data_IF_371830074034
#
_entry.id   IF_371830074034
#
_cell.length_a   1.000
_cell.length_b   1.000
_cell.length_c   1.000
_cell.angle_alpha   90.00
_cell.angle_beta   90.00
_cell.angle_gamma   90.00
#
_symmetry.space_group_name_H-M   'P 1'
#
loop_
_entity.id
_entity.type
_entity.pdbx_description
1 polymer ?
#
# COMPACT_ATOMS: atom_id res chain seq x y z
N UNK A 1 0.83 -17.58 -12.05
CA UNK A 1 0.16 -17.29 -13.50
C UNK A 1 -1.06 -18.78 -13.67
N UNK A 2 -2.26 -17.74 -13.63
CA UNK A 2 -3.66 -18.84 -14.43
C UNK A 2 -3.90 -18.28 -15.80
N UNK A 3 -3.87 -19.39 -17.18
CA UNK A 3 -3.98 -19.09 -18.02
C UNK A 3 -4.87 -19.78 -18.64
N UNK A 4 -6.10 -19.51 -19.62
CA UNK A 4 -7.07 -19.60 -20.20
C UNK A 4 -6.39 -21.10 -20.92
N UNK A 5 -7.03 -21.97 -20.73
CA UNK A 5 -6.27 -23.38 -21.97
C UNK A 5 -6.59 -23.40 -23.24
N UNK A 6 -8.11 -22.44 -23.42
CA UNK A 6 -9.38 -22.62 -24.72
C UNK A 6 -8.22 -21.50 -25.86
N UNK A 7 -7.66 -21.20 -27.08
CA UNK A 7 -7.99 -20.64 -28.14
C UNK A 7 -6.18 -20.65 -27.75
N UNK A 8 -5.55 -20.05 -28.91
CA UNK A 8 -4.18 -19.19 -28.97
C UNK A 8 -3.82 -17.89 -29.36
N UNK A 9 -4.50 -16.99 -29.24
CA UNK A 9 -4.30 -15.47 -29.13
C UNK A 9 -3.71 -14.62 -28.13
N UNK A 10 -3.21 -13.95 -28.17
CA UNK A 10 -3.13 -12.80 -27.16
C UNK A 10 -4.09 -12.29 -26.40
N UNK A 11 -4.10 -12.47 -24.96
CA UNK A 11 -5.07 -11.94 -24.08
C UNK A 11 -4.78 -10.60 -23.22
N UNK A 12 -6.07 -10.05 -23.08
CA UNK A 12 -6.05 -9.01 -21.80
C UNK A 12 -5.62 -9.58 -20.48
N UNK A 13 -4.42 -8.71 -20.06
CA UNK A 13 -4.10 -9.65 -18.71
C UNK A 13 -4.33 -8.64 -17.19
N UNK A 14 -4.23 -9.61 -16.13
CA UNK A 14 -4.33 -8.90 -15.05
C UNK A 14 -3.64 -9.06 -13.89
N UNK A 15 -3.06 -8.15 -13.12
CA UNK A 15 -2.25 -8.19 -12.13
C UNK A 15 -2.83 -8.36 -10.67
N UNK A 16 -3.43 -9.16 -10.26
CA UNK A 16 -4.17 -9.83 -9.52
C UNK A 16 -3.03 -9.75 -7.89
N UNK A 17 -3.32 -8.94 -7.40
CA UNK A 17 -2.56 -8.63 -5.93
C UNK A 17 -3.84 -8.51 -4.98
N UNK A 18 -2.89 -9.23 -3.46
CA UNK A 18 -3.63 -9.44 -2.26
C UNK A 18 -3.27 -8.52 -1.10
N UNK A 19 -4.55 -7.91 -0.19
CA UNK A 19 -4.35 -7.82 0.64
C UNK A 19 -4.00 -8.30 2.36
N UNK A 20 -3.97 -8.19 3.41
CA UNK A 20 -3.68 -8.97 4.13
C UNK A 20 -4.52 -9.96 4.53
N UNK A 21 -4.69 -10.80 3.82
CA UNK A 21 -5.11 -12.18 3.94
C UNK A 21 -4.80 -13.00 4.08
N UNK A 22 -5.32 -13.89 4.92
CA UNK A 22 -4.09 -15.39 6.04
C UNK A 22 -3.09 -16.24 4.96
N UNK A 23 -3.78 -16.00 3.84
CA UNK A 23 -2.94 -17.20 2.85
C UNK A 23 -2.19 -16.23 2.06
N UNK A 24 -2.45 -14.94 1.72
CA UNK A 24 -1.80 -14.20 0.69
C UNK A 24 -2.45 -14.30 -0.47
N UNK A 25 -1.37 -14.40 -1.82
CA UNK A 25 -1.76 -14.76 -3.00
C UNK A 25 -2.76 -15.96 -3.32
N UNK A 26 -3.05 -17.01 -2.55
CA UNK A 26 -3.43 -18.20 -2.48
C UNK A 26 -4.55 -18.38 -1.50
N UNK A 27 -5.16 -17.18 -0.47
CA UNK A 27 -6.71 -17.31 0.05
C UNK A 27 -7.68 -17.68 -1.08
N UNK A 28 -8.74 -17.85 -0.72
CA UNK A 28 -10.03 -17.95 -1.11
C UNK A 28 -10.08 -16.83 -1.90
N UNK A 29 -9.91 -15.44 -1.27
CA UNK A 29 -10.50 -14.50 -2.06
C UNK A 29 -10.05 -14.03 -3.31
N UNK A 30 -8.50 -14.29 -3.30
CA UNK A 30 -7.92 -13.62 -4.70
C UNK A 30 -8.14 -15.13 -5.27
N UNK A 31 -7.83 -15.94 -4.70
CA UNK A 31 -7.58 -17.08 -5.68
C UNK A 31 -9.23 -17.27 -6.49
N UNK A 32 -10.56 -17.10 -5.81
CA UNK A 32 -11.71 -16.68 -6.60
C UNK A 32 -11.55 -16.08 -7.47
N UNK A 33 -10.87 -14.77 -7.05
CA UNK A 33 -10.85 -13.73 -8.01
C UNK A 33 -9.96 -13.93 -9.43
N UNK A 34 -9.06 -14.90 -9.40
CA UNK A 34 -8.09 -15.23 -9.93
C UNK A 34 -8.88 -16.15 -11.11
N UNK A 35 -9.75 -17.40 -10.41
CA UNK A 35 -10.43 -18.13 -11.60
C UNK A 35 -11.38 -17.90 -12.46
N UNK A 36 -12.24 -16.35 -11.53
CA UNK A 36 -13.33 -16.17 -12.50
C UNK A 36 -13.14 -15.54 -13.79
N UNK A 37 -11.63 -14.33 -13.71
CA UNK A 37 -10.90 -13.86 -14.37
C UNK A 37 -10.55 -14.75 -15.61
N UNK A 38 -9.92 -15.95 -15.73
CA UNK A 38 -9.50 -16.76 -16.31
C UNK A 38 -10.25 -17.61 -16.85
N UNK A 39 -11.34 -18.12 -16.44
CA UNK A 39 -12.39 -18.49 -16.84
C UNK A 39 -13.43 -17.66 -18.09
N UNK A 40 -12.84 -16.47 -17.87
CA UNK A 40 -13.57 -15.02 -18.69
C UNK A 40 -12.48 -14.97 -19.66
N UNK A 41 -11.30 -15.74 -19.89
CA UNK A 41 -10.39 -15.45 -20.75
C UNK A 41 -9.38 -14.45 -20.54
N UNK A 42 -9.12 -13.80 -19.41
CA UNK A 42 -7.93 -13.01 -18.98
C UNK A 42 -7.01 -14.34 -18.64
N UNK A 43 -5.79 -13.69 -19.23
CA UNK A 43 -4.69 -13.65 -18.36
C UNK A 43 -4.04 -13.39 -17.14
N UNK A 44 -4.14 -14.40 -15.92
CA UNK A 44 -4.33 -13.54 -14.87
C UNK A 44 -2.68 -13.95 -14.11
N UNK A 45 -1.83 -12.94 -13.09
CA UNK A 45 -0.43 -13.24 -12.94
C UNK A 45 -1.29 -12.43 -11.04
N UNK A 46 -1.15 -13.52 -10.51
CA UNK A 46 -1.06 -13.65 -9.06
C UNK A 46 0.14 -13.45 -8.65
N UNK A 47 0.59 -12.34 -7.89
CA UNK A 47 2.07 -12.29 -6.63
C UNK A 47 2.17 -12.15 -5.27
N UNK A 48 3.16 -12.73 -4.30
CA UNK A 48 2.54 -12.76 -3.20
C UNK A 48 3.67 -10.76 -2.95
N UNK A 49 2.78 -10.23 -2.19
CA UNK A 49 3.50 -8.83 -1.34
C UNK A 49 4.55 -9.15 -0.81
N UNK A 50 5.66 -7.98 -0.86
CA UNK A 50 6.99 -8.35 0.16
C UNK A 50 6.85 -8.24 1.56
N UNK A 51 7.80 -9.71 2.14
CA UNK A 51 7.08 -9.51 3.30
C UNK A 51 5.47 -10.51 3.44
N UNK A 52 5.09 -11.03 2.92
CA UNK A 52 4.01 -11.55 3.07
C UNK A 52 4.28 -12.90 2.16
N UNK A 53 2.88 -13.91 2.39
CA UNK A 53 2.61 -14.93 2.14
C UNK A 53 4.14 -15.99 1.90
N UNK A 54 4.40 -16.31 0.59
CA UNK A 54 5.62 -17.46 0.65
C UNK A 54 6.89 -16.32 0.32
N UNK A 55 6.62 -15.23 0.92
CA UNK A 55 7.66 -13.72 0.75
C UNK A 55 8.10 -13.35 2.47
N UNK A 56 6.86 -13.89 3.13
CA UNK A 56 7.24 -13.56 4.66
C UNK A 56 8.31 -14.44 5.06
N UNK A 57 8.50 -14.32 6.45
CA UNK A 57 9.74 -15.05 7.41
C UNK A 57 9.56 -16.25 7.18
N UNK A 58 8.33 -16.62 8.39
CA UNK A 58 7.10 -17.92 8.76
C UNK A 58 6.17 -17.66 7.02
N UNK A 59 6.33 -18.61 6.29
CA UNK A 59 5.11 -18.55 5.60
C UNK A 59 3.52 -19.73 6.06
N UNK A 60 2.97 -19.56 7.36
CA UNK A 60 2.52 -19.73 7.90
C UNK A 60 1.21 -18.95 7.88
N UNK A 61 -0.17 -19.35 8.46
CA UNK A 61 -1.52 -19.11 7.51
C UNK A 61 -1.49 -17.62 8.95
N UNK A 62 -1.61 -16.21 7.95
CA UNK A 62 -1.71 -15.27 8.63
C UNK A 62 -0.47 -14.02 8.92
N UNK A 63 0.68 -14.58 8.42
CA UNK A 63 1.69 -14.25 8.62
C UNK A 63 2.03 -13.41 7.48
N UNK A 64 2.45 -12.10 8.14
CA UNK A 64 2.47 -11.17 6.79
C UNK A 64 3.78 -9.92 7.41
N UNK A 65 4.38 -8.78 6.58
CA UNK A 65 5.31 -8.14 7.04
C UNK A 65 5.54 -7.81 8.67
N UNK A 66 3.93 -7.56 9.37
CA UNK A 66 4.18 -6.74 10.46
C UNK A 66 4.42 -5.23 10.70
N UNK A 67 4.04 -4.42 11.42
CA UNK A 67 4.46 -3.44 11.79
C UNK A 67 5.63 -3.05 11.92
N UNK A 68 6.78 -3.38 12.81
CA UNK A 68 7.66 -3.23 12.66
C UNK A 68 9.04 -3.90 11.93
N UNK A 69 8.80 -4.87 11.34
CA UNK A 69 9.56 -5.72 10.30
C UNK A 69 9.38 -4.58 9.03
N UNK A 70 8.08 -4.33 8.71
CA UNK A 70 7.87 -3.05 7.56
C UNK A 70 8.76 -1.82 7.81
N UNK A 71 8.34 -1.11 9.21
CA UNK A 71 9.10 -0.15 9.33
C UNK A 71 10.30 -0.02 9.05
N UNK A 72 10.85 -1.25 9.45
CA UNK A 72 12.13 -1.89 9.23
C UNK A 72 12.97 -1.00 7.55
N UNK A 73 12.18 -1.12 6.71
CA UNK A 73 12.43 -0.72 5.63
C UNK A 73 12.61 1.28 5.80
N UNK A 74 12.11 1.83 6.47
CA UNK A 74 12.23 3.46 6.26
C UNK A 74 13.65 3.82 6.79
N UNK A 75 14.26 3.52 8.02
CA UNK A 75 15.85 3.87 8.26
C UNK A 75 16.63 3.76 6.59
N UNK A 76 15.98 2.76 5.82
CA UNK A 76 17.31 2.66 4.41
C UNK A 76 16.32 3.26 3.24
N UNK A 77 15.46 4.17 3.82
CA UNK A 77 14.82 5.15 2.90
C UNK A 77 14.23 4.57 1.74
N UNK A 78 13.37 3.50 1.85
CA UNK A 78 12.78 2.28 0.79
C UNK A 78 11.55 1.81 1.67
N UNK A 79 10.32 2.98 1.40
CA UNK A 79 9.00 2.16 1.91
C UNK A 79 8.82 1.34 1.46
N UNK A 80 7.53 0.18 2.60
CA UNK A 80 7.72 -0.81 2.13
C UNK A 80 6.42 -0.98 0.82
N UNK A 81 5.41 0.40 0.71
CA UNK A 81 4.48 0.06 -0.29
C UNK A 81 5.40 0.43 -1.89
N UNK A 82 6.75 1.30 -1.72
CA UNK A 82 7.17 1.79 -2.53
C UNK A 82 8.40 0.01 -3.41
N UNK A 83 8.90 -0.44 -2.39
CA UNK A 83 8.83 -1.84 -2.71
C UNK A 83 7.61 -2.73 -3.80
N UNK A 84 6.54 -3.30 -2.79
CA UNK A 84 5.61 -3.41 -3.40
C UNK A 84 4.94 -2.77 -4.56
N UNK A 85 5.02 -1.17 -5.65
CA UNK A 85 5.10 -0.77 -6.31
C UNK A 85 5.68 -1.41 -7.20
N UNK A 86 7.43 -1.45 -6.89
CA UNK A 86 8.45 -1.68 -7.93
C UNK A 86 8.34 -3.17 -8.31
N UNK A 87 7.94 -4.07 -7.07
CA UNK A 87 7.69 -5.23 -7.55
C UNK A 87 6.04 -5.53 -8.57
N UNK A 88 5.04 -4.77 -8.43
CA UNK A 88 3.95 -4.85 -9.85
C UNK A 88 4.68 -4.36 -10.96
N UNK A 89 5.62 -3.62 -11.07
CA UNK A 89 6.15 -3.44 -12.33
C UNK A 89 7.18 -4.47 -12.92
N UNK A 90 7.80 -4.89 -11.95
CA UNK A 90 8.27 -6.27 -12.48
C UNK A 90 7.46 -7.51 -13.29
N UNK A 91 6.43 -7.58 -12.36
CA UNK A 91 5.15 -8.27 -12.89
C UNK A 91 4.69 -8.03 -13.61
N UNK A 92 4.73 -6.71 -14.34
CA UNK A 92 4.10 -6.57 -15.87
C UNK A 92 5.09 -6.37 -16.31
N UNK A 93 6.45 -6.59 -16.30
CA UNK A 93 7.54 -6.70 -17.12
C UNK A 93 7.28 -7.96 -17.61
N UNK A 94 7.13 -9.66 -16.60
CA UNK A 94 7.19 -10.48 -16.89
C UNK A 94 5.62 -10.80 -17.02
N UNK A 95 4.65 -10.31 -17.71
CA UNK A 95 3.45 -10.29 -18.08
C UNK A 95 3.69 -9.79 -19.60
N UNK A 96 4.36 -9.09 -19.81
CA UNK A 96 4.49 -8.26 -21.26
C UNK A 96 5.31 -9.58 -22.08
N UNK A 97 6.48 -9.97 -21.15
CA UNK A 97 6.93 -10.91 -21.96
C UNK A 97 6.84 -12.06 -22.09
N UNK A 98 5.21 -12.54 -22.09
CA UNK A 98 4.69 -13.84 -22.15
C UNK A 98 3.91 -14.20 -23.55
N UNK A 99 4.02 -15.03 -24.39
CA UNK A 99 3.42 -14.81 -25.82
C UNK A 99 2.30 -15.13 -25.81
N UNK A 100 1.44 -15.23 -24.80
CA UNK A 100 -0.08 -15.32 -24.41
C UNK A 100 -0.59 -13.51 -24.09
N UNK A 101 0.13 -12.97 -23.74
CA UNK A 101 -0.20 -11.39 -23.53
C UNK A 101 -0.28 -10.42 -24.47
N UNK A 102 -1.22 -9.95 -24.38
CA UNK A 102 -1.96 -8.80 -25.03
C UNK A 102 -1.12 -7.50 -24.08
N UNK A 103 0.05 -6.97 -24.25
CA UNK A 103 0.90 -5.35 -23.35
C UNK A 103 -0.11 -4.36 -23.50
N UNK A 104 -0.64 -4.24 -24.04
CA UNK A 104 -1.70 -3.00 -24.39
C UNK A 104 -2.86 -3.11 -23.87
N UNK A 105 -3.25 -4.39 -23.46
CA UNK A 105 -4.46 -4.93 -22.59
C UNK A 105 -4.35 -5.33 -20.62
N UNK A 106 -3.85 -4.85 -20.10
CA UNK A 106 -3.27 -4.65 -18.99
C UNK A 106 -4.29 -3.79 -17.77
N UNK A 107 -4.29 -4.70 -16.80
CA UNK A 107 -4.85 -4.36 -15.58
C UNK A 107 -4.39 -4.41 -13.83
N UNK A 108 -4.70 -4.04 -13.18
CA UNK A 108 -4.38 -4.32 -11.60
C UNK A 108 -5.59 -4.16 -10.81
N UNK A 109 -5.61 -5.42 -9.82
CA UNK A 109 -6.80 -5.42 -8.71
C UNK A 109 -6.74 -5.80 -7.53
N UNK A 110 -7.03 -5.15 -6.56
CA UNK A 110 -6.60 -6.36 -5.40
C UNK A 110 -7.73 -5.36 -4.53
N UNK A 111 -7.84 -6.00 -3.30
CA UNK A 111 -8.37 -5.30 -1.68
C UNK A 111 -7.68 -5.27 -0.89
N UNK A 112 -8.02 -4.40 -0.22
CA UNK A 112 -7.42 -4.05 1.00
C UNK A 112 -6.00 -3.76 0.71
N UNK A 113 -4.70 -3.66 1.48
CA UNK A 113 -3.60 -3.77 0.91
C UNK A 113 -3.34 -4.16 -0.22
N UNK A 114 -3.66 -4.72 -1.36
CA UNK A 114 -3.68 -5.20 -2.29
C UNK A 114 -4.57 -4.17 -3.11
N UNK A 115 -5.53 -3.37 -2.83
CA UNK A 115 -5.97 -2.02 -3.12
C UNK A 115 -4.97 -1.15 -2.78
N UNK A 116 -4.85 -0.75 -2.44
CA UNK A 116 -3.77 0.15 -2.24
C UNK A 116 -2.28 0.13 -2.85
N UNK A 117 -1.96 -1.40 -3.55
CA UNK A 117 -1.26 -1.54 -4.04
C UNK A 117 -1.33 -0.89 -5.26
N UNK A 118 -2.57 -1.60 -6.12
CA UNK A 118 -3.49 -1.09 -7.47
C UNK A 118 -3.76 0.43 -7.17
N UNK A 119 -3.80 0.74 -6.77
CA UNK A 119 -4.20 2.84 -7.07
C UNK A 119 -2.92 2.99 -6.89
N UNK A 120 -2.06 2.83 -6.10
CA UNK A 120 -0.47 3.85 -6.34
C UNK A 120 0.30 2.88 -7.80
N UNK A 121 0.49 1.27 -7.58
CA UNK A 121 0.85 0.72 -8.93
C UNK A 121 0.13 1.28 -10.21
N UNK A 122 -1.08 1.30 -10.25
CA UNK A 122 -2.00 2.03 -11.52
C UNK A 122 -1.67 3.16 -11.66
N UNK A 123 -1.55 4.02 -10.59
CA UNK A 123 -1.49 5.51 -10.59
C UNK A 123 0.70 5.66 -11.41
N UNK A 124 1.32 5.06 -11.15
CA UNK A 124 2.69 5.11 -11.69
C UNK A 124 2.95 4.14 -12.75
N UNK A 125 2.65 3.30 -12.87
CA UNK A 125 2.68 2.20 -14.22
C UNK A 125 1.85 2.54 -15.33
N UNK A 126 1.73 3.33 -16.31
CA UNK A 126 0.97 4.01 -17.45
C UNK A 126 0.69 2.48 -18.44
N UNK A 127 1.09 1.34 -18.20
CA UNK A 127 0.93 0.32 -18.94
C UNK A 127 -0.57 -0.34 -18.69
N UNK A 128 -0.54 0.23 -17.12
CA UNK A 128 -2.01 -0.53 -16.62
C UNK A 128 -3.43 0.63 -18.00
N UNK A 129 -3.98 -0.12 -18.36
CA UNK A 129 -4.89 0.69 -19.08
C UNK A 129 -6.74 1.03 -18.02
N UNK A 130 -6.76 -0.13 -17.25
CA UNK A 130 -7.33 -0.03 -16.63
C UNK A 130 -6.86 -0.32 -14.81
N UNK A 131 -7.62 0.23 -13.89
CA UNK A 131 -7.11 0.18 -12.58
C UNK A 131 -8.77 0.03 -11.30
N UNK A 132 -8.06 -1.33 -10.63
CA UNK A 132 -9.29 -1.04 -9.86
C UNK A 132 -9.21 -1.43 -8.42
N UNK A 133 -8.74 -0.47 -7.61
CA UNK A 133 -8.56 -0.77 -6.04
C UNK A 133 -10.04 -0.66 -5.36
N UNK A 134 -10.14 -1.91 -4.51
CA UNK A 134 -11.66 -2.02 -3.77
C UNK A 134 -11.20 -2.28 -1.71
N UNK A 135 -11.69 -1.94 -1.56
CA UNK A 135 -12.22 -1.59 -0.33
C UNK A 135 -10.72 -1.06 0.52
N UNK A 136 -10.37 -0.16 0.03
CA UNK A 136 -8.94 0.69 0.16
C UNK A 136 -8.87 1.62 -0.11
N UNK A 137 -9.71 2.81 -0.84
CA UNK A 137 -9.40 4.08 -0.53
C UNK A 137 -10.52 4.88 0.27
N UNK A 138 -9.84 5.62 0.62
CA UNK A 138 -10.57 7.06 1.22
C UNK A 138 -9.37 8.09 1.38
N UNK A 139 -9.19 8.99 2.56
CA UNK A 139 -8.09 9.54 2.66
C UNK A 139 -7.05 9.37 3.45
N UNK A 140 -5.51 9.73 3.02
CA UNK A 140 -4.77 9.84 3.60
C UNK A 140 -5.23 10.57 5.85
N UNK A 141 -5.60 11.73 5.49
CA UNK A 141 -6.42 12.26 6.44
C UNK A 141 -7.13 11.03 7.38
N UNK A 142 -8.48 10.11 7.34
CA UNK A 142 -8.52 9.11 7.61
C UNK A 142 -7.61 7.79 7.65
N UNK A 143 -7.07 7.27 6.80
CA UNK A 143 -6.16 6.37 7.02
C UNK A 143 -5.41 6.66 8.42
N UNK A 144 -4.39 7.55 8.51
CA UNK A 144 -3.72 8.43 9.79
C UNK A 144 -4.18 8.15 11.17
N UNK A 145 -5.42 8.30 10.93
CA UNK A 145 -5.91 8.72 12.15
C UNK A 145 -6.86 7.26 12.64
N UNK A 146 -6.60 5.97 11.55
CA UNK A 146 -6.91 4.52 12.15
C UNK A 146 -5.78 3.88 12.31
N UNK A 147 -4.27 4.40 11.71
CA UNK A 147 -3.28 4.07 11.92
C UNK A 147 -2.92 2.19 11.39
N UNK A 148 -3.73 1.93 10.62
CA UNK A 148 -4.05 0.34 10.13
C UNK A 148 -3.03 -0.38 9.45
N UNK A 149 -2.00 -0.23 8.99
CA UNK A 149 -0.72 -0.91 8.13
C UNK A 149 -0.14 -0.34 7.76
N UNK A 150 1.69 -0.08 8.12
CA UNK A 150 2.35 0.22 7.52
C UNK A 150 2.92 -0.17 6.24
N UNK A 151 2.65 -0.61 5.40
CA UNK A 151 2.41 -1.13 4.06
C UNK A 151 1.79 -0.32 3.27
N UNK A 152 1.19 0.42 3.82
CA UNK A 152 -0.12 1.49 3.10
C UNK A 152 0.31 2.71 3.64
N UNK A 153 1.83 3.03 4.62
CA UNK A 153 1.92 4.32 4.81
C UNK A 153 3.09 5.24 3.76
N UNK A 154 3.00 6.40 3.30
CA UNK A 154 4.04 7.02 2.75
C UNK A 154 4.38 7.82 3.31
N UNK A 155 5.59 7.67 4.01
CA UNK A 155 6.30 8.68 4.46
C UNK A 155 6.33 10.06 4.10
N UNK A 156 5.86 11.41 4.69
CA UNK A 156 5.94 12.31 4.51
C UNK A 156 4.91 12.52 3.23
N UNK A 157 4.11 11.70 2.78
CA UNK A 157 3.69 11.42 1.29
C UNK A 157 2.50 12.60 1.27
N UNK A 158 1.75 12.81 2.44
CA UNK A 158 0.92 14.44 2.62
C UNK A 158 1.20 15.91 2.07
N UNK A 159 3.14 16.03 2.23
CA UNK A 159 3.18 16.97 1.52
C UNK A 159 3.49 17.06 0.07
N UNK A 160 3.59 16.00 -0.75
CA UNK A 160 3.31 16.00 -2.31
C UNK A 160 2.03 15.77 -2.45
N UNK A 161 0.87 14.64 -2.12
CA UNK A 161 -0.33 14.26 -2.86
C UNK A 161 -1.22 13.64 -1.37
N UNK A 162 -2.42 14.59 -1.40
CA UNK A 162 -3.39 13.27 -0.96
C UNK A 162 -4.00 12.28 -2.00
N UNK A 163 -4.68 11.35 -0.92
CA UNK A 163 -4.87 10.19 -2.10
C UNK A 163 -5.99 10.28 -3.79
N UNK A 164 -6.78 11.81 -3.71
CA UNK A 164 -7.38 11.94 -4.39
C UNK A 164 -6.46 12.01 -5.51
N UNK A 165 -5.05 12.85 -5.04
CA UNK A 165 -4.41 13.05 -6.46
C UNK A 165 -3.57 12.10 -6.77
N UNK A 166 -3.34 11.43 -6.21
CA UNK A 166 -2.29 9.85 -6.48
C UNK A 166 -4.00 9.00 -7.70
N UNK A 167 -5.04 8.98 -7.20
CA UNK A 167 -6.36 8.54 -8.37
C UNK A 167 -6.40 9.27 -9.36
N UNK A 168 -6.21 10.41 -8.89
CA UNK A 168 -5.94 11.20 -10.76
C UNK A 168 -5.46 11.19 -11.62
N UNK A 169 -3.69 10.97 -11.10
CA UNK A 169 -2.20 9.99 -11.67
C UNK A 169 -3.02 8.78 -12.69
N UNK A 170 -4.19 8.27 -12.51
CA UNK A 170 -4.56 7.22 -13.29
C UNK A 170 -5.41 7.98 -14.45
N UNK A 171 -5.68 8.75 -14.66
CA UNK A 171 -6.33 9.46 -16.16
C UNK A 171 -5.22 9.49 -17.20
N UNK A 172 -5.73 9.40 -18.28
CA UNK A 172 -7.41 9.54 -18.89
C UNK A 172 -7.50 7.97 -18.86
N UNK A 173 -6.19 6.93 -18.44
CA UNK A 173 -6.95 5.84 -18.10
C UNK A 173 -8.55 5.11 -17.13
N UNK A 174 -8.71 3.81 -17.69
CA UNK A 174 -10.08 3.61 -16.43
C UNK A 174 -9.64 3.18 -15.11
N UNK A 175 -10.49 4.02 -14.26
CA UNK A 175 -10.45 3.91 -12.97
C UNK A 175 -11.98 3.61 -12.76
N UNK A 176 -12.01 2.56 -11.72
CA UNK A 176 -12.84 1.90 -10.98
C UNK A 176 -12.57 1.95 -9.70
N UNK A 177 -13.44 2.83 -8.62
CA UNK A 177 -13.22 2.70 -7.43
C UNK A 177 -13.87 1.69 -6.59
N UNK A 178 -13.93 0.43 -5.79
CA UNK A 178 -15.29 0.07 -5.32
C UNK A 178 -15.08 0.24 -3.62
N UNK A 179 -16.15 0.29 -2.71
CA UNK A 179 -16.18 0.29 -1.36
C UNK A 179 -17.16 -0.34 -1.03
N UNK A 180 -17.23 -0.78 0.09
CA UNK A 180 -18.37 -1.27 1.09
C UNK A 180 -18.95 -0.53 1.85
N UNK A 181 -19.92 -0.47 2.18
CA UNK A 181 -21.07 0.17 3.08
C UNK A 181 -20.64 -0.03 4.71
N UNK A 182 -20.10 -1.16 4.91
CA UNK A 182 -19.51 -1.33 6.69
C UNK A 182 -18.48 -1.82 6.26
N UNK A 183 -17.00 -1.05 5.79
CA UNK A 183 -16.28 -0.95 5.94
C UNK A 183 -15.37 0.08 6.95
N UNK A 184 -14.47 -0.53 7.82
CA UNK A 184 -13.43 0.67 8.84
C UNK A 184 -13.54 2.36 8.40
N UNK A 185 -12.89 3.09 8.65
CA UNK A 185 -13.59 4.35 8.43
C UNK A 185 -12.11 5.36 7.46
N UNK A 186 -11.50 4.49 7.86
CA UNK A 186 -10.22 4.60 6.65
C UNK A 186 -10.01 4.21 5.66
N UNK A 187 -11.60 3.71 4.93
CA UNK A 187 -11.83 2.92 3.65
C UNK A 187 -13.38 3.16 3.51
N UNK A 188 -14.09 3.65 4.33
CA UNK A 188 -15.36 4.33 4.15
C UNK A 188 -15.89 4.67 3.13
N UNK A 189 -17.27 4.91 2.04
CA UNK A 189 -17.65 5.45 1.24
C UNK A 189 -17.68 6.83 1.22
N UNK A 190 -17.67 8.04 2.51
CA UNK A 190 -17.65 8.88 2.48
C UNK A 190 -16.30 9.57 2.36
N UNK A 191 -15.45 8.73 2.87
CA UNK A 191 -14.10 9.01 2.55
C UNK A 191 -13.35 8.96 1.15
N UNK A 192 -13.94 7.98 0.67
CA UNK A 192 -13.31 7.95 -1.08
C UNK A 192 -14.10 8.60 -1.92
N UNK A 193 -15.09 9.18 -1.61
CA UNK A 193 -16.13 9.99 -2.16
C UNK A 193 -15.43 11.71 -2.32
N UNK A 194 -14.79 11.51 -1.14
CA UNK A 194 -13.65 12.93 -1.10
C UNK A 194 -12.38 13.06 -1.82
N UNK A 195 -11.60 11.82 -1.86
CA UNK A 195 -10.49 10.99 -2.81
C UNK A 195 -11.32 11.63 -4.65
N UNK A 196 -12.30 10.77 -4.77
CA UNK A 196 -12.61 11.12 -6.09
C UNK A 196 -13.26 11.88 -6.40
N UNK A 197 -13.39 13.06 -5.51
CA UNK A 197 -13.91 14.16 -5.91
C UNK A 197 -12.98 15.20 -6.45
N UNK A 198 -11.92 14.75 -5.70
CA UNK A 198 -10.73 15.48 -6.05
C UNK A 198 -10.41 14.91 -7.26
N UNK A 199 -10.21 13.75 -7.64
CA UNK A 199 -9.06 13.15 -9.15
C UNK A 199 -10.60 13.41 -9.96
N UNK A 200 -12.36 13.55 -10.17
CA UNK A 200 -12.62 13.99 -10.84
C UNK A 200 -12.29 15.13 -11.93
N UNK A 201 -12.10 16.07 -11.44
CA UNK A 201 -12.25 17.46 -12.41
C UNK A 201 -10.54 16.62 -13.28
N UNK A 202 -9.63 16.57 -12.96
CA UNK A 202 -8.81 15.72 -14.03
C UNK A 202 -8.92 14.85 -15.16
N UNK A 203 -9.80 13.96 -14.78
CA UNK A 203 -10.51 13.17 -15.54
C UNK A 203 -11.07 13.82 -16.67
N UNK A 204 -12.34 14.86 -16.13
CA UNK A 204 -12.86 15.61 -17.23
C UNK A 204 -11.95 16.55 -17.92
N UNK A 205 -10.72 17.14 -17.59
CA UNK A 205 -9.41 17.51 -18.52
C UNK A 205 -9.03 16.90 -19.37
N UNK A 206 -9.19 15.71 -19.00
CA UNK A 206 -8.66 14.40 -20.16
C UNK A 206 -10.21 14.13 -21.05
N UNK A 207 -11.12 14.73 -21.15
CA UNK A 207 -12.17 14.20 -21.49
C UNK A 207 -12.52 12.31 -21.35
N UNK A 208 -11.88 11.95 -20.05
CA UNK A 208 -12.04 10.51 -19.42
C UNK A 208 -13.14 10.64 -18.72
N UNK A 209 -14.15 11.74 -18.10
CA UNK A 209 -14.82 11.27 -16.99
C UNK A 209 -15.58 10.38 -17.05
N UNK A 210 -16.20 9.60 -18.19
CA UNK A 210 -16.76 8.54 -18.10
C UNK A 210 -16.26 6.79 -17.94
N UNK A 211 -14.60 7.42 -17.85
CA UNK A 211 -13.91 6.37 -17.19
C UNK A 211 -12.69 6.20 -15.85
N UNK A 212 -13.83 7.26 -14.93
CA UNK A 212 -13.60 7.00 -13.96
C UNK A 212 -15.18 6.76 -12.73
N UNK A 213 -15.14 5.35 -12.20
CA UNK A 213 -16.67 5.02 -11.67
C UNK A 213 -16.03 4.78 -9.94
N UNK A 214 -17.14 5.08 -9.07
CA UNK A 214 -17.39 4.60 -7.66
C UNK A 214 -18.74 3.49 -8.02
N UNK A 215 -18.51 2.61 -7.47
CA UNK A 215 -19.31 1.21 -7.36
C UNK A 215 -19.14 1.01 -5.99
N UNK A 216 -20.27 0.97 -5.25
CA UNK A 216 -20.53 0.81 -3.53
C UNK A 216 -21.46 -0.39 -3.48
N UNK A 217 -21.18 -1.31 -2.75
CA UNK A 217 -21.60 -2.61 -2.10
C UNK A 217 -22.22 -2.67 -0.84
N UNK A 218 -23.21 -3.13 -0.51
CA UNK A 218 -23.99 -3.53 0.81
C UNK A 218 -23.03 -4.92 1.62
N UNK A 219 -21.78 -4.89 1.71
CA UNK A 219 -21.12 -5.58 2.17
C UNK A 219 -19.99 -5.02 3.49
N UNK A 220 -19.48 -6.04 3.62
CA UNK A 220 -17.92 -5.89 5.08
C UNK A 220 -16.76 -5.12 4.17
N UNK A 221 -15.34 -5.35 4.80
CA UNK A 221 -14.54 -5.62 4.51
C UNK A 221 -14.14 -6.60 3.27
N UNK A 222 -14.43 -6.54 2.10
CA UNK A 222 -14.42 -7.83 1.48
C UNK A 222 -14.07 -7.73 -0.10
N UNK A 223 -13.79 -8.78 -0.88
CA UNK A 223 -13.68 -8.50 -2.88
C UNK A 223 -14.69 -9.56 -2.77
N UNK A 224 -15.93 -9.17 -2.26
CA UNK A 224 -17.01 -10.31 -2.27
C UNK A 224 -17.83 -10.85 -4.16
N UNK A 225 -18.62 -11.27 -4.42
CA UNK A 225 -19.04 -12.14 -5.89
C UNK A 225 -19.73 -10.36 -6.29
N UNK A 226 -20.60 -9.92 -5.79
CA UNK A 226 -20.82 -8.98 -6.40
C UNK A 226 -20.19 -7.87 -7.09
N UNK A 227 -19.02 -7.01 -6.08
CA UNK A 227 -17.65 -6.82 -6.62
C UNK A 227 -17.00 -7.27 -7.67
N UNK A 228 -16.82 -8.41 -7.76
CA UNK A 228 -15.82 -8.93 -8.87
C UNK A 228 -16.47 -8.76 -10.35
N UNK A 229 -17.92 -9.01 -10.05
CA UNK A 229 -18.78 -9.14 -11.26
C UNK A 229 -18.75 -7.68 -11.77
N UNK A 230 -18.73 -6.80 -10.69
CA UNK A 230 -18.79 -5.49 -11.52
C UNK A 230 -17.25 -5.32 -11.85
N UNK A 231 -16.60 -5.59 -11.58
CA UNK A 231 -15.14 -5.44 -12.20
C UNK A 231 -15.03 -5.96 -13.88
N UNK A 232 -15.29 -7.43 -13.70
CA UNK A 232 -15.40 -8.41 -14.88
C UNK A 232 -16.08 -7.55 -15.96
N UNK A 233 -17.22 -6.94 -15.96
CA UNK A 233 -18.06 -5.81 -16.94
C UNK A 233 -17.24 -5.01 -17.17
N UNK A 234 -16.55 -3.93 -16.25
CA UNK A 234 -15.43 -2.74 -16.29
C UNK A 234 -14.45 -3.26 -16.83
N UNK A 235 -13.67 -3.89 -16.96
CA UNK A 235 -12.07 -4.78 -17.78
C UNK A 235 -12.82 -5.14 -19.43
N UNK A 236 -14.16 -5.76 -19.56
CA UNK A 236 -14.79 -6.19 -20.87
C UNK A 236 -14.80 -4.85 -21.02
N UNK A 237 -15.71 -3.89 -20.91
CA UNK A 237 -15.56 -2.94 -21.76
C UNK A 237 -13.87 -1.88 -21.91
N UNK A 238 -13.13 -1.82 -20.81
CA UNK A 238 -12.48 -1.06 -21.02
C UNK A 238 -10.84 -1.34 -21.29
N UNK A 239 -10.48 -3.22 -21.35
CA UNK A 239 -9.51 -3.50 -22.04
C UNK A 239 -9.95 -4.34 -23.13
N UNK A 240 -11.58 -4.84 -23.37
CA UNK A 240 -11.34 -5.56 -24.75
C UNK A 240 -12.39 -5.13 -25.53
N UNK A 241 -13.20 -3.90 -24.78
CA UNK A 241 -13.95 -3.24 -25.90
C UNK A 241 -15.38 -3.47 -26.27
N UNK A 242 -16.02 -4.38 -24.98
CA UNK A 242 -17.17 -5.52 -25.00
C UNK A 242 -17.74 -4.69 -24.45
N UNK A 243 -19.32 -5.08 -24.62
CA UNK A 243 -20.36 -4.75 -23.22
C UNK A 243 -20.06 -3.14 -23.31
N UNK A 244 -21.27 -2.68 -22.58
CA UNK A 244 -21.22 -1.44 -21.73
C UNK A 244 -20.72 -0.94 -20.36
N UNK A 245 -19.83 -1.94 -19.85
CA UNK A 245 -19.55 -1.95 -18.58
C UNK A 245 -19.97 -2.36 -17.39
N UNK A 246 -21.83 -3.24 -17.65
CA UNK A 246 -22.61 -4.08 -16.75
C UNK A 246 -21.88 -5.19 -16.32
N UNK A 247 -22.49 -4.92 -14.56
CA UNK A 247 -21.50 -6.57 -14.13
C UNK A 247 -21.90 -7.39 -15.06
N UNK A 248 -20.86 -8.43 -14.85
CA UNK A 248 -21.26 -9.69 -15.79
C UNK A 248 -21.10 -11.06 -14.84
N UNK A 249 -21.88 -11.70 -14.83
CA UNK A 249 -22.14 -12.76 -13.60
C UNK A 249 -20.87 -13.65 -13.79
N UNK A 250 -20.59 -13.79 -12.52
CA UNK A 250 -19.30 -15.21 -12.16
C UNK A 250 -19.73 -16.56 -12.23
N UNK A 251 -18.70 -16.81 -13.63
CA UNK A 251 -18.86 -18.10 -14.34
C UNK A 251 -18.83 -18.81 -12.82
N UNK A 252 -19.09 -20.28 -12.63
CA UNK A 252 -19.29 -21.43 -11.98
C UNK A 252 -17.56 -21.78 -11.70
N UNK A 253 -16.90 -21.30 -10.39
CA UNK A 253 -15.25 -21.90 -9.85
C UNK A 253 -15.66 -22.69 -9.00
N UNK A 254 -14.68 -23.70 -8.36
CA UNK A 254 -14.05 -24.34 -7.87
C UNK A 254 -12.72 -23.97 -7.37
N UNK A 255 -12.36 -23.65 -5.83
CA UNK A 255 -11.33 -23.54 -5.40
C UNK A 255 -10.59 -24.48 -5.15
N UNK A 256 -9.46 -24.39 -5.65
CA UNK A 256 -8.59 -25.78 -5.25
C UNK A 256 -7.49 -25.60 -3.47
N UNK A 257 -7.60 -26.49 -3.08
CA UNK A 257 -6.39 -26.14 -1.55
C UNK A 257 -5.58 -25.70 -2.06
N UNK A 258 -5.29 -24.80 -1.12
CA UNK A 258 -3.88 -23.73 -0.76
C UNK A 258 -2.82 -24.22 -0.87
N UNK A 259 -2.10 -25.79 -0.34
CA UNK A 259 -1.54 -26.00 0.00
C UNK A 259 -1.03 -26.79 -1.51
N UNK A 260 -1.70 -27.11 -2.78
CA UNK A 260 -1.59 -27.11 -4.12
C UNK A 260 -1.64 -25.83 -5.04
N UNK A 261 -1.13 -24.87 -4.44
CA UNK A 261 -1.07 -23.15 -5.26
C UNK A 261 0.27 -22.92 -4.98
N UNK A 262 1.15 -23.73 -3.95
CA UNK A 262 2.12 -23.39 -3.32
C UNK A 262 3.12 -23.09 -4.28
N UNK A 263 4.26 -22.43 -4.53
CA UNK A 263 5.29 -22.28 -5.41
C UNK A 263 6.43 -23.41 -4.71
N UNK A 264 6.38 -22.76 -3.40
CA UNK A 264 7.68 -23.62 -2.50
C UNK A 264 7.18 -24.70 -1.41
N UNK A 265 6.72 -25.84 -1.88
CA UNK A 265 6.17 -26.70 -0.67
C UNK A 265 7.28 -27.35 -0.08
N UNK A 266 6.45 -27.53 1.02
CA UNK A 266 7.53 -27.86 2.44
C UNK A 266 8.11 -26.51 2.81
N UNK A 267 7.60 -25.65 2.22
CA UNK A 267 8.53 -24.19 2.65
C UNK A 267 10.21 -24.10 2.54
N UNK A 268 10.26 -25.18 1.26
CA UNK A 268 12.03 -25.54 0.53
C UNK A 268 12.03 -24.14 -0.30
N UNK A 269 12.50 -23.01 0.29
CA UNK A 269 13.27 -21.96 -0.41
C UNK A 269 14.60 -22.02 -1.24
N UNK A 270 14.89 -21.33 -2.17
CA UNK A 270 15.60 -21.06 -2.91
C UNK A 270 17.35 -20.81 -2.28
N UNK A 271 18.52 -21.12 -1.82
CA UNK A 271 19.25 -20.24 -0.76
C UNK A 271 19.56 -18.97 -1.57
N UNK A 272 19.14 -18.71 -2.38
CA UNK A 272 18.95 -16.68 -3.10
C UNK A 272 18.18 -16.63 -2.54
N UNK A 273 17.24 -16.88 -1.92
CA UNK A 273 15.47 -16.10 -1.61
C UNK A 273 15.92 -15.00 -0.62
N UNK A 274 15.77 -13.62 -1.05
CA UNK A 274 16.04 -12.80 -0.09
C UNK A 274 14.74 -11.92 0.94
N UNK A 275 14.84 -12.33 2.28
CA UNK A 275 13.80 -11.75 2.88
C UNK A 275 14.17 -10.30 3.87
N UNK A 276 13.24 -9.70 4.04
CA UNK A 276 13.21 -8.38 4.29
C UNK A 276 14.28 -8.27 5.28
N UNK A 277 14.53 -9.32 6.40
CA UNK A 277 15.72 -8.91 7.22
C UNK A 277 16.98 -8.60 6.19
N UNK A 278 17.20 -9.59 5.94
CA UNK A 278 18.53 -9.61 4.72
C UNK A 278 18.62 -8.47 4.08
N UNK A 279 17.20 -8.47 2.91
CA UNK A 279 17.16 -7.37 2.14
C UNK A 279 17.36 -5.82 2.73
N UNK A 280 16.94 -5.64 3.93
CA UNK A 280 17.13 -4.38 4.94
C UNK A 280 18.76 -4.22 5.48
N UNK A 281 19.14 -5.51 5.50
CA UNK A 281 20.50 -5.57 5.94
C UNK A 281 21.40 -4.97 5.11
N UNK A 282 21.21 -5.76 3.86
CA UNK A 282 22.11 -5.55 2.81
C UNK A 282 22.05 -3.90 2.12
N UNK A 283 20.83 -3.12 2.46
CA UNK A 283 20.43 -1.65 1.96
C UNK A 283 21.07 -0.99 3.01
N UNK A 284 21.32 -1.17 4.05
CA UNK A 284 21.82 -0.34 5.10
C UNK A 284 23.78 -0.56 5.15
N UNK A 285 24.29 -1.43 4.76
CA UNK A 285 25.40 -1.77 4.19
C UNK A 285 25.77 -1.03 3.19
N UNK A 286 25.44 -0.79 2.30
CA UNK A 286 25.44 -0.10 1.04
C UNK A 286 24.74 1.46 1.59
N UNK A 287 24.33 1.79 2.21
CA UNK A 287 24.74 3.44 2.59
C UNK A 287 25.26 3.56 3.71
N UNK A 288 25.48 2.74 4.97
CA UNK A 288 26.79 2.82 5.29
C UNK A 288 27.85 2.81 4.96
N UNK A 289 28.48 1.95 3.67
CA UNK A 289 29.82 2.07 2.58
C UNK A 289 29.67 3.67 2.05
N UNK A 290 28.83 4.09 2.38
CA UNK A 290 28.84 5.12 1.18
C UNK A 290 28.44 6.87 2.75
N UNK A 291 28.74 6.41 3.68
CA UNK A 291 28.70 7.76 4.73
C UNK A 291 30.23 8.55 4.63
N UNK A 292 30.28 9.55 4.91
CA UNK A 292 31.17 10.47 5.06
C UNK A 292 32.04 9.66 5.98
N UNK A 293 33.49 9.70 6.50
CA UNK A 293 34.56 9.77 7.00
C UNK A 293 34.94 11.10 7.39
N UNK A 294 34.86 11.99 8.12
CA UNK A 294 35.87 12.96 8.40
C UNK A 294 37.35 12.74 8.91
N UNK A 295 38.21 13.16 8.15
CA UNK A 295 39.38 13.04 8.59
C UNK A 295 39.86 13.83 9.96
N UNK A 296 39.54 15.11 9.69
CA UNK A 296 39.59 16.43 10.46
C UNK A 296 38.30 17.18 10.94
N UNK A 297 39.17 17.99 11.91
CA UNK A 297 37.91 18.64 13.14
C UNK A 297 36.63 19.56 12.16
N UNK A 298 37.38 20.58 11.41
CA UNK A 298 36.49 21.40 10.57
C UNK A 298 35.78 20.76 9.77
N UNK A 299 36.34 19.26 9.15
CA UNK A 299 34.92 18.91 7.99
C UNK A 299 34.36 18.44 8.94
N UNK A 300 34.63 17.76 10.12
CA UNK A 300 33.46 17.53 11.13
C UNK A 300 32.46 18.35 11.25
N UNK A 301 32.60 19.71 11.82
CA UNK A 301 31.65 20.20 11.79
C UNK A 301 30.58 21.02 11.25
N UNK A 302 31.62 21.02 10.17
CA UNK A 302 30.59 21.42 8.54
C UNK A 302 29.52 20.29 8.49
N UNK A 303 30.05 19.06 8.19
CA UNK A 303 29.28 17.66 8.21
C UNK A 303 28.08 17.52 9.35
N UNK A 304 28.58 17.90 10.39
CA UNK A 304 27.43 17.86 11.59
C UNK A 304 26.60 18.73 11.18
N UNK A 305 27.11 20.34 11.15
CA UNK A 305 25.79 20.66 10.68
C UNK A 305 24.89 20.72 10.06
N UNK A 306 25.18 20.30 8.60
CA UNK A 306 24.52 19.71 7.67
C UNK A 306 23.74 18.40 7.47
N UNK A 307 23.97 17.85 8.95
CA UNK A 307 23.22 15.77 9.36
C UNK A 307 22.49 16.72 10.35
N UNK A 308 22.81 17.71 11.27
CA UNK A 308 21.17 18.42 12.22
C UNK A 308 20.31 19.04 11.23
N UNK A 309 20.74 19.40 9.95
CA UNK A 309 19.73 20.24 9.32
C UNK A 309 18.81 19.53 8.50
N UNK A 310 20.07 18.50 8.30
CA UNK A 310 18.98 17.24 7.17
C UNK A 310 18.13 16.59 7.73
N UNK A 311 18.46 16.13 9.27
CA UNK A 311 17.59 15.73 10.65
C UNK A 311 16.68 16.27 10.52
N UNK A 312 16.44 17.66 11.12
CA UNK A 312 15.41 18.55 11.40
C UNK A 312 14.38 18.85 10.27
N UNK A 313 15.02 18.97 9.18
CA UNK A 313 13.98 18.97 7.83
C UNK A 313 13.37 18.22 7.31
N UNK A 314 13.81 16.61 7.53
CA UNK A 314 13.52 15.77 7.16
C UNK A 314 13.41 14.56 7.13
N UNK A 315 13.63 14.53 8.79
CA UNK A 315 13.44 13.52 9.03
C UNK A 315 12.48 13.84 10.60
N UNK A 316 12.72 14.70 11.27
CA UNK A 316 11.98 15.26 12.70
C UNK A 316 10.98 15.93 12.09
N UNK A 317 10.55 16.26 11.34
CA UNK A 317 9.38 17.13 10.33
C UNK A 317 9.48 18.96 10.90
N UNK A 318 11.13 19.40 10.94
CA UNK A 318 11.35 20.45 11.46
C UNK A 318 10.81 20.46 13.43
N UNK A 319 10.89 22.12 13.67
CA UNK A 319 10.96 21.93 14.98
C UNK A 319 9.78 23.17 15.14
N UNK A 320 9.11 23.28 16.00
CA UNK A 320 8.21 24.58 16.17
C UNK A 320 8.67 25.63 16.38
N UNK A 321 8.82 27.23 15.99
CA UNK A 321 9.78 28.16 16.30
C UNK A 321 8.75 29.27 17.13
N UNK A 322 9.23 29.77 17.88
CA UNK A 322 8.44 30.70 18.61
C UNK A 322 7.09 30.16 19.21
N UNK A 323 6.78 29.16 20.01
CA UNK A 323 5.62 29.05 20.84
C UNK A 323 6.24 29.26 22.47
N UNK A 324 5.01 29.82 22.54
CA UNK A 324 4.47 30.23 24.09
C UNK A 324 4.62 28.87 24.94
N UNK A 325 6.26 28.33 25.35
CA UNK A 325 6.00 26.89 26.19
C UNK A 325 5.45 27.36 28.02
N UNK A 326 4.58 26.67 28.26
CA UNK A 326 4.35 26.87 29.87
C UNK A 326 4.12 25.79 30.62
N UNK A 327 4.41 25.95 32.10
CA UNK A 327 4.82 24.92 33.28
C UNK A 327 3.57 25.36 33.88
N UNK A 328 2.63 24.17 34.64
CA UNK A 328 1.30 24.31 35.24
C UNK A 328 2.06 23.22 36.39
N UNK A 329 2.31 24.22 37.52
CA UNK A 329 2.48 23.30 38.61
C UNK A 329 1.30 21.96 38.95
N UNK A 330 1.60 21.25 39.73
CA UNK A 330 0.26 20.13 40.09
C UNK A 330 0.30 19.65 41.70
N UNK A 331 1.63 19.29 42.33
CA UNK A 331 1.23 19.23 43.34
C UNK A 331 3.33 19.21 43.89
N UNK A 332 3.00 19.18 45.21
CA UNK A 332 4.28 19.25 45.68
C UNK A 332 4.56 17.99 47.04
N UNK A 333 4.94 16.99 46.92
CA UNK A 333 5.30 16.23 48.05
C UNK A 333 6.77 15.90 48.94
N UNK A 334 6.84 15.97 50.32
CA UNK A 334 7.82 15.86 51.09
C UNK A 334 8.04 14.23 51.50
N UNK A 335 9.36 13.93 50.51
CA UNK A 335 9.76 12.26 51.19
C UNK A 335 10.36 12.36 52.52
N UNK A 336 11.25 11.26 52.93
CA UNK A 336 12.39 11.60 54.00
C UNK A 336 13.92 12.55 53.58
N UNK A 337 13.75 12.30 52.77
CA UNK A 337 15.40 13.09 52.41
C UNK A 337 15.16 13.65 51.26
N UNK A 338 13.90 13.98 50.46
CA UNK A 338 13.83 14.54 49.24
C UNK A 338 12.53 15.59 49.02
N UNK A 339 12.38 16.07 48.21
CA UNK A 339 11.08 17.24 47.79
C UNK A 339 10.65 16.90 46.43
N UNK A 340 9.56 16.30 45.91
CA UNK A 340 9.38 16.49 44.81
C UNK A 340 8.25 17.40 44.06
N UNK A 341 8.28 17.61 43.07
CA UNK A 341 7.50 18.77 42.66
C UNK A 341 7.11 18.10 41.38
N UNK A 342 6.00 17.58 40.98
CA UNK A 342 5.01 17.18 39.98
C UNK A 342 4.69 18.57 39.19
N UNK A 343 4.93 18.33 37.85
CA UNK A 343 4.49 19.45 37.14
C UNK A 343 3.68 19.06 36.00
N UNK A 344 3.23 19.82 34.83
CA UNK A 344 2.72 19.58 33.35
C UNK A 344 3.27 21.08 32.75
N UNK A 345 4.45 20.30 31.39
CA UNK A 345 4.97 21.11 30.82
C UNK A 345 4.05 20.94 29.89
N UNK A 346 3.73 21.91 28.55
CA UNK A 346 2.88 22.65 27.85
C UNK A 346 4.20 23.08 26.50
N UNK A 347 4.91 22.60 25.87
CA UNK A 347 5.60 22.86 24.83
C UNK A 347 4.91 23.69 23.79
N UNK A 348 3.69 22.55 23.36
CA UNK A 348 2.69 23.48 22.32
C UNK A 348 1.48 23.47 23.27
N UNK A 349 0.47 24.62 22.72
CA UNK A 349 -0.94 23.95 22.77
C UNK A 349 -1.34 22.68 22.27
N UNK A 350 -1.96 22.00 24.07
CA UNK A 350 -2.84 20.73 23.85
C UNK A 350 -1.78 19.81 23.55
N UNK A 351 -0.41 19.89 23.87
CA UNK A 351 0.94 18.95 24.10
C UNK A 351 1.42 18.59 25.30
N UNK A 352 0.44 18.32 26.81
CA UNK A 352 0.84 18.03 27.79
C UNK A 352 1.68 16.63 28.32
N UNK A 353 3.47 17.33 28.67
CA UNK A 353 3.85 16.72 29.27
C UNK A 353 4.37 16.64 30.79
N UNK A 354 4.09 15.29 31.29
CA UNK A 354 3.88 15.36 32.81
C UNK A 354 5.46 15.38 33.28
N UNK A 355 5.82 16.07 34.15
CA UNK A 355 6.96 15.82 34.59
C UNK A 355 6.95 15.82 36.60
N UNK A 356 8.52 14.88 36.88
CA UNK A 356 8.43 14.88 38.49
C UNK A 356 10.42 15.79 37.88
N UNK A 357 9.94 16.50 39.67
CA UNK A 357 11.02 17.54 39.86
C UNK A 357 11.73 16.74 40.98
N UNK A 358 12.87 15.89 41.33
CA UNK A 358 13.44 15.67 42.83
C UNK A 358 14.73 16.29 42.98
N UNK A 359 14.52 16.88 44.68
CA UNK A 359 16.14 17.65 45.08
C UNK A 359 16.00 16.50 46.37
N UNK A 360 17.14 16.17 46.17
CA UNK A 360 17.96 15.92 47.71
C UNK A 360 18.33 16.68 48.31
#
# INVERSE_FOLDING_TARGET
AYVPTDGNGKRAAVLSVHGHWPWARVDPVPHARALGLVKLGYFVLAVDAFGAGERAIEPARGTYHGALLGASTWPVGTPLLGLQIYDNMRAVDYMTSRPEVDGDKLAITGASGGGNQSMNAGAWDERFKAVIPVCSVGTYDAYIGAACCVCEVLPDGLAIAEEGEILALVAPRALMVINATRDGHQFSVGEAEKSIARARPIFELNDAGKRLKHAVFDSGHDYSKPMREAMYGWLARWLRGEGDGSPIPEPEIKLEEVDTLRCFPDNVRPKSFTLMPAFVHEQAKKKLARAPRPDHRERWEAEALMMKTRLEQRIFGGFPRGVDWKVEPAEKSEGQDTREETFILYPEPGMPVPGVLVRG
#
